data_IF_930391670922
#
_entry.id   IF_930391670922
#
_cell.length_a   1.000
_cell.length_b   1.000
_cell.length_c   1.000
_cell.angle_alpha   90.00
_cell.angle_beta   90.00
_cell.angle_gamma   90.00
#
_symmetry.space_group_name_H-M   'P 1'
#
loop_
_entity.id
_entity.type
_entity.pdbx_description
1 polymer ?
#
# COMPACT_ATOMS: atom_id res chain seq x y z
N UNK A 1 -1.03 -12.14 -0.16
CA UNK A 1 -0.69 -13.10 -1.52
C UNK A 1 0.43 -13.55 -0.13
N UNK A 2 -0.27 -14.40 1.27
CA UNK A 2 0.68 -15.40 1.80
C UNK A 2 -0.07 -16.87 1.47
N UNK A 3 0.10 -17.59 0.59
CA UNK A 3 -0.61 -19.03 -0.08
C UNK A 3 -0.35 -19.73 1.13
N UNK A 4 -1.32 -20.29 1.70
CA UNK A 4 -0.93 -21.57 3.11
C UNK A 4 -1.55 -22.67 2.10
N UNK A 5 -0.82 -23.41 1.66
CA UNK A 5 -1.33 -24.53 0.68
C UNK A 5 -2.12 -25.26 1.88
N UNK A 6 -3.55 -25.61 1.53
CA UNK A 6 -4.90 -26.20 2.38
C UNK A 6 -5.36 -24.99 2.65
N UNK A 7 -5.79 -23.80 2.20
CA UNK A 7 -7.05 -22.70 2.95
C UNK A 7 -8.04 -23.26 1.98
N UNK A 8 -9.31 -22.46 2.70
CA UNK A 8 -10.70 -22.63 2.07
C UNK A 8 -11.30 -22.00 2.98
N UNK A 9 -11.45 -20.36 2.31
CA UNK A 9 -11.63 -19.36 3.31
C UNK A 9 -13.07 -19.27 3.50
N UNK A 10 -13.88 -18.86 2.16
CA UNK A 10 -15.55 -19.08 2.44
C UNK A 10 -16.29 -20.75 2.87
N UNK A 11 -15.56 -21.60 2.87
CA UNK A 11 -15.75 -23.00 3.35
C UNK A 11 -16.60 -23.11 2.31
N UNK A 12 -16.56 -23.36 1.08
CA UNK A 12 -17.75 -24.22 0.53
C UNK A 12 -16.96 -25.52 -0.26
N UNK A 13 -15.93 -25.74 0.45
CA UNK A 13 -15.21 -27.08 -0.03
C UNK A 13 -14.24 -27.13 -1.21
N UNK A 14 -14.25 -26.29 -1.99
CA UNK A 14 -12.85 -25.75 -3.00
C UNK A 14 -11.87 -25.12 -2.34
N UNK A 15 -10.51 -25.55 -2.32
CA UNK A 15 -9.63 -25.24 -1.83
C UNK A 15 -9.05 -23.98 -2.87
N UNK A 16 -8.37 -22.87 -2.29
CA UNK A 16 -8.47 -21.11 -2.65
C UNK A 16 -7.88 -21.74 -3.93
N UNK A 17 -6.39 -22.50 -4.22
CA UNK A 17 -5.89 -22.96 -4.96
C UNK A 17 -6.37 -23.04 -6.57
N UNK A 18 -7.91 -23.45 -6.61
CA UNK A 18 -8.64 -23.87 -7.43
C UNK A 18 -10.51 -23.36 -7.10
N UNK A 19 -10.05 -22.06 -6.70
CA UNK A 19 -11.81 -21.16 -6.35
C UNK A 19 -11.03 -20.15 -7.18
N UNK A 20 -11.83 -19.47 -7.56
CA UNK A 20 -12.20 -17.85 -8.50
C UNK A 20 -12.45 -17.18 -7.64
N UNK A 21 -13.08 -17.57 -6.52
CA UNK A 21 -13.46 -16.00 -5.55
C UNK A 21 -13.37 -16.84 -4.02
N UNK A 22 -12.17 -16.29 -3.60
CA UNK A 22 -11.32 -17.52 -2.51
C UNK A 22 -12.25 -16.84 -1.32
N UNK A 23 -13.44 -15.73 -1.20
CA UNK A 23 -13.80 -15.05 0.33
C UNK A 23 -15.42 -15.36 0.02
N UNK A 24 -16.10 -15.76 -1.43
CA UNK A 24 -17.15 -15.75 -1.80
C UNK A 24 -17.98 -14.17 -1.30
N UNK A 25 -17.21 -13.41 -1.57
CA UNK A 25 -17.55 -12.21 -1.82
C UNK A 25 -18.29 -11.32 -3.16
N UNK A 26 -18.15 -11.79 -4.02
CA UNK A 26 -18.55 -11.73 -5.33
C UNK A 26 -17.69 -10.92 -6.40
N UNK A 27 -16.72 -10.49 -5.88
CA UNK A 27 -15.19 -9.79 -6.42
C UNK A 27 -14.59 -11.13 -6.67
N UNK A 28 -14.13 -11.59 -7.97
CA UNK A 28 -13.18 -12.67 -8.45
C UNK A 28 -11.64 -12.29 -7.83
N UNK A 29 -10.88 -13.13 -7.30
CA UNK A 29 -9.66 -13.16 -7.15
C UNK A 29 -8.61 -12.34 -7.42
N UNK A 30 -9.10 -12.41 -9.00
CA UNK A 30 -7.91 -11.84 -9.98
C UNK A 30 -8.56 -10.44 -10.17
N UNK A 31 -9.63 -9.61 -9.77
CA UNK A 31 -9.85 -8.67 -9.53
C UNK A 31 -10.03 -7.37 -8.03
N UNK A 32 -9.95 -8.74 -6.99
CA UNK A 32 -10.37 -8.67 -5.60
C UNK A 32 -8.74 -7.92 -5.03
N UNK A 33 -8.39 -7.05 -4.24
CA UNK A 33 -7.23 -6.54 -3.13
C UNK A 33 -7.24 -7.62 -1.89
N UNK A 34 -7.85 -8.35 -1.94
CA UNK A 34 -7.97 -9.12 -0.26
C UNK A 34 -8.61 -10.63 -0.81
N UNK A 35 -8.29 -11.38 -1.53
CA UNK A 35 -8.94 -12.12 -2.20
C UNK A 35 -9.82 -13.48 -0.95
N UNK A 36 -8.82 -13.68 0.30
CA UNK A 36 -9.07 -14.73 0.98
C UNK A 36 -9.93 -13.53 2.25
N UNK A 37 -10.11 -12.71 2.21
CA UNK A 37 -11.02 -12.21 2.93
C UNK A 37 -10.47 -11.81 4.48
N UNK A 38 -9.22 -11.43 4.87
CA UNK A 38 -8.45 -12.20 5.81
C UNK A 38 -8.34 -10.51 6.42
N UNK A 39 -8.79 -9.60 5.80
CA UNK A 39 -8.34 -8.46 5.90
C UNK A 39 -7.07 -7.64 5.46
N UNK A 40 -6.00 -8.33 4.77
CA UNK A 40 -5.14 -8.19 4.92
C UNK A 40 -4.39 -8.08 3.01
N UNK A 41 -4.67 -6.87 2.70
CA UNK A 41 -3.98 -7.22 0.68
C UNK A 41 -3.30 -7.64 0.36
N UNK A 42 -3.91 -8.01 -0.75
CA UNK A 42 -3.20 -9.67 -1.59
C UNK A 42 -1.47 -9.09 -1.74
N UNK A 43 -1.90 -7.53 -2.42
CA UNK A 43 -0.46 -7.27 -2.64
C UNK A 43 0.00 -6.71 -1.67
N UNK A 44 1.36 -6.53 -1.05
CA UNK A 44 1.82 -5.81 0.03
C UNK A 44 2.33 -4.47 -0.90
N UNK A 45 1.52 -3.61 -0.90
CA UNK A 45 1.43 -2.09 -1.12
C UNK A 45 2.56 -1.72 0.34
N UNK A 46 3.59 -1.22 0.06
CA UNK A 46 4.40 -0.40 1.30
C UNK A 46 3.61 0.35 1.92
N UNK A 47 3.49 0.25 3.01
CA UNK A 47 3.22 0.22 4.74
C UNK A 47 4.24 0.24 5.32
N UNK A 48 4.82 1.16 5.60
CA UNK A 48 6.15 1.41 6.66
C UNK A 48 5.84 1.41 8.03
N UNK A 49 4.84 1.56 8.55
CA UNK A 49 4.35 1.69 10.02
C UNK A 49 3.18 0.90 10.83
N UNK A 50 2.66 0.42 9.24
CA UNK A 50 1.71 -0.39 9.48
C UNK A 50 0.13 -0.13 10.11
N UNK A 51 -0.01 1.11 9.59
CA UNK A 51 -1.29 2.14 10.37
C UNK A 51 -2.33 1.61 8.94
N UNK A 52 -1.95 0.84 7.89
CA UNK A 52 -2.96 0.40 6.41
C UNK A 52 -3.43 1.24 5.65
N UNK A 53 -2.41 2.51 5.73
CA UNK A 53 -2.36 3.37 4.62
C UNK A 53 -1.47 3.02 3.68
N UNK A 54 -1.62 3.26 2.65
CA UNK A 54 0.05 3.01 1.93
C UNK A 54 0.71 3.90 1.56
N UNK A 55 2.58 3.95 1.68
CA UNK A 55 3.47 4.74 2.14
C UNK A 55 2.88 6.02 0.28
N UNK A 56 2.65 5.36 -0.23
CA UNK A 56 2.27 6.35 -1.60
C UNK A 56 1.51 7.28 -1.32
N UNK A 57 0.24 6.87 -0.31
CA UNK A 57 -0.96 8.05 -0.06
C UNK A 57 -0.62 8.45 1.01
N UNK A 58 0.25 7.79 2.16
CA UNK A 58 0.50 8.67 3.82
C UNK A 58 1.07 9.94 3.17
N UNK A 59 1.11 10.58 4.27
CA UNK A 59 1.91 11.86 4.73
C UNK A 59 2.89 11.48 5.79
N UNK A 60 2.86 10.71 6.09
CA UNK A 60 3.79 10.39 7.90
C UNK A 60 4.36 9.32 7.26
N UNK A 61 4.75 8.40 6.33
CA UNK A 61 4.59 7.28 6.76
C UNK A 61 5.41 6.22 7.23
N UNK A 62 6.38 6.56 8.32
CA UNK A 62 6.47 6.11 9.13
C UNK A 62 6.51 6.27 10.73
N UNK A 63 5.15 7.20 10.73
CA UNK A 63 4.54 8.38 11.74
C UNK A 63 5.48 8.26 12.87
N UNK A 64 6.59 8.81 12.38
CA UNK A 64 7.59 9.55 13.44
C UNK A 64 6.90 10.95 13.80
N UNK A 65 6.21 11.82 13.63
CA UNK A 65 5.51 12.81 13.30
C UNK A 65 5.85 14.18 12.74
N UNK A 66 7.50 13.61 11.56
CA UNK A 66 7.52 14.58 10.83
C UNK A 66 6.79 14.24 9.42
N UNK A 67 6.48 15.05 8.67
CA UNK A 67 5.60 14.66 7.53
C UNK A 67 6.59 14.62 6.40
N UNK A 68 6.43 13.81 5.23
CA UNK A 68 7.74 12.93 4.61
C UNK A 68 8.27 14.46 3.66
N UNK A 69 7.36 14.96 3.42
CA UNK A 69 8.30 16.51 2.37
C UNK A 69 8.98 17.03 3.69
N UNK A 70 9.07 16.90 4.43
CA UNK A 70 10.04 17.16 5.55
C UNK A 70 10.65 16.46 6.62
N UNK A 71 10.62 15.16 6.36
CA UNK A 71 11.27 14.02 7.31
C UNK A 71 12.67 13.84 6.27
N UNK A 72 13.79 14.01 7.17
CA UNK A 72 15.38 13.70 6.44
C UNK A 72 15.55 12.45 6.38
N UNK A 73 14.58 11.74 7.32
CA UNK A 73 14.87 10.08 7.08
C UNK A 73 14.25 9.48 5.81
N UNK A 74 12.99 9.93 5.19
CA UNK A 74 12.18 9.54 4.30
C UNK A 74 13.06 9.92 2.89
N UNK A 75 13.11 8.42 1.99
CA UNK A 75 13.71 8.27 0.74
C UNK A 75 13.61 9.61 -0.24
N UNK A 76 12.12 9.86 0.12
CA UNK A 76 11.75 11.12 -0.96
C UNK A 76 11.96 12.69 -0.81
N UNK A 77 12.84 12.67 0.73
CA UNK A 77 13.21 13.80 0.97
C UNK A 77 14.07 14.55 -0.04
N UNK A 78 15.22 14.16 -0.79
CA UNK A 78 16.19 15.24 -1.33
C UNK A 78 15.49 15.09 -2.79
N UNK A 79 14.25 14.48 -2.79
CA UNK A 79 13.56 15.05 -4.20
C UNK A 79 12.65 16.03 -4.03
N UNK A 80 12.12 16.04 -2.50
CA UNK A 80 11.41 17.15 -2.52
C UNK A 80 11.99 18.67 -1.57
N UNK A 81 13.07 18.58 -1.53
CA UNK A 81 13.99 19.09 -1.43
C UNK A 81 14.05 20.74 -2.00
N UNK A 82 13.40 22.31 -1.25
CA UNK A 82 13.48 23.02 -2.14
C UNK A 82 15.10 23.69 -2.23
N UNK A 83 15.59 23.50 -2.90
CA UNK A 83 16.80 24.18 -3.78
C UNK A 83 17.08 25.17 -3.20
N UNK A 84 16.25 26.60 -3.46
CA UNK A 84 15.93 28.03 -3.39
C UNK A 84 15.38 28.25 -1.86
N UNK A 85 15.15 27.63 -1.44
CA UNK A 85 14.42 28.13 -0.03
C UNK A 85 13.06 29.06 -0.55
N UNK A 86 12.91 28.83 -1.31
CA UNK A 86 11.28 29.72 -1.65
C UNK A 86 10.34 29.33 -1.12
N UNK A 87 10.01 28.31 -0.47
CA UNK A 87 8.92 27.73 0.00
C UNK A 87 8.17 26.77 -1.24
N UNK A 88 8.82 26.44 -2.16
CA UNK A 88 7.76 25.82 -3.57
C UNK A 88 8.56 24.59 -3.58
N UNK A 89 8.01 23.70 -3.55
CA UNK A 89 9.01 21.96 -3.65
C UNK A 89 9.02 22.15 -5.22
N UNK A 90 9.72 21.39 -5.43
CA UNK A 90 10.68 21.67 -7.39
C UNK A 90 9.49 21.30 -8.23
N UNK A 91 8.55 20.70 -7.68
CA UNK A 91 7.37 20.36 -8.66
C UNK A 91 7.02 21.27 -9.52
N UNK A 92 7.29 22.78 -9.02
CA UNK A 92 6.68 24.18 -9.48
C UNK A 92 7.74 24.48 -10.89
N UNK A 93 8.64 23.97 -10.82
CA UNK A 93 9.89 24.91 -11.84
C UNK A 93 10.18 23.71 -13.20
N UNK A 94 9.35 22.99 -13.48
CA UNK A 94 9.64 22.54 -14.52
C UNK A 94 8.40 23.10 -16.12
N UNK A 95 7.49 24.12 -15.60
CA UNK A 95 6.60 24.13 -16.63
C UNK A 95 7.09 26.47 -16.29
N UNK A 96 8.06 26.86 -17.22
CA UNK A 96 8.85 28.24 -17.97
C UNK A 96 9.86 27.67 -18.54
#
# INVERSE_FOLDING_TARGET
MCLIPYEDSDRDGILNEWDEDDDNDGIPDSEDPDSNGDGIPDCIIKDSDGDLIPDHIDTDDDNDGIPDLHDPDHPAYNYFKDSDNNSVTLLRRKLM
#
